data_IF_201659552106
#
_entry.id   IF_201659552106
#
_cell.length_a   1.000
_cell.length_b   1.000
_cell.length_c   1.000
_cell.angle_alpha   90.00
_cell.angle_beta   90.00
_cell.angle_gamma   90.00
#
_symmetry.space_group_name_H-M   'P 1'
#
loop_
_entity.id
_entity.type
_entity.pdbx_description
1 polymer ?
#
# COMPACT_ATOMS: atom_id res chain seq x y z
N UNK A 1 -1.15 13.31 8.46
CA UNK A 1 -0.22 14.03 7.41
C UNK A 1 -0.68 13.39 6.46
N UNK A 2 -2.01 13.73 5.53
CA UNK A 2 -2.60 13.53 4.36
C UNK A 2 -1.33 13.90 3.10
N UNK A 3 -1.58 12.92 2.55
CA UNK A 3 -0.87 13.42 0.69
C UNK A 3 -2.07 13.15 -0.38
N UNK A 4 -1.73 13.84 -0.77
CA UNK A 4 -2.68 13.62 -1.87
C UNK A 4 -1.97 12.88 -3.29
N UNK A 5 -3.14 12.00 -3.54
CA UNK A 5 -2.27 10.63 -4.41
C UNK A 5 -2.99 11.19 -5.92
N UNK A 6 -2.31 12.13 -6.59
CA UNK A 6 -2.90 12.67 -8.07
C UNK A 6 -3.34 11.59 -9.28
N UNK A 7 -2.90 10.40 -8.88
CA UNK A 7 -3.28 9.16 -9.78
C UNK A 7 -4.69 8.92 -9.29
N UNK A 8 -4.87 8.36 -8.14
CA UNK A 8 -6.02 8.02 -7.51
C UNK A 8 -7.23 9.13 -7.34
N UNK A 9 -6.84 10.74 -7.69
CA UNK A 9 -7.11 11.51 -7.14
C UNK A 9 -7.66 11.48 -5.91
N UNK A 10 -7.17 10.84 -4.75
CA UNK A 10 -7.52 10.98 -3.40
C UNK A 10 -6.62 11.45 -2.44
N UNK A 11 -6.99 11.64 -0.93
CA UNK A 11 -5.74 12.20 0.37
C UNK A 11 -5.70 11.22 0.34
N UNK A 12 -4.83 10.64 0.71
CA UNK A 12 -4.74 9.40 1.77
C UNK A 12 -3.91 9.68 3.15
N UNK A 13 -4.00 9.16 4.33
CA UNK A 13 -2.63 9.39 5.37
C UNK A 13 -1.47 8.68 5.18
N UNK A 14 -0.41 9.58 5.06
CA UNK A 14 0.86 9.57 4.70
C UNK A 14 1.07 8.29 5.83
N UNK A 15 0.89 7.69 7.22
CA UNK A 15 0.96 7.18 7.97
C UNK A 15 0.79 5.35 7.47
N UNK A 16 -0.42 5.35 7.18
CA UNK A 16 -1.18 4.18 6.42
C UNK A 16 -0.50 3.82 5.47
N UNK A 17 -0.14 4.55 4.63
CA UNK A 17 0.86 4.25 3.16
C UNK A 17 2.03 3.78 3.48
N UNK A 18 2.66 4.37 4.49
CA UNK A 18 3.98 3.90 5.35
C UNK A 18 3.89 2.30 6.22
N UNK A 19 2.84 2.00 6.49
CA UNK A 19 2.47 1.03 7.35
C UNK A 19 2.15 -0.42 6.38
N UNK A 20 1.08 0.33 5.71
CA UNK A 20 1.00 -0.44 4.69
C UNK A 20 1.99 -1.23 4.05
N UNK A 21 3.12 -0.10 3.41
CA UNK A 21 4.21 -0.42 2.76
C UNK A 21 5.35 -1.56 3.67
N UNK A 22 5.43 -1.29 4.64
CA UNK A 22 6.25 -2.12 5.51
C UNK A 22 5.59 -3.21 6.28
N UNK A 23 4.76 -3.66 5.90
CA UNK A 23 3.72 -4.64 6.24
C UNK A 23 3.93 -5.78 4.94
N UNK A 24 3.60 -5.11 3.89
CA UNK A 24 3.23 -5.99 2.59
C UNK A 24 4.73 -6.44 2.35
N UNK A 25 5.72 -5.38 2.56
CA UNK A 25 7.44 -6.00 2.79
C UNK A 25 7.47 -6.92 3.12
N UNK A 26 7.07 -7.44 4.48
CA UNK A 26 6.99 -8.20 5.62
C UNK A 26 6.57 -9.85 4.92
N UNK A 27 5.54 -9.93 4.68
CA UNK A 27 4.68 -10.58 3.80
C UNK A 27 5.54 -11.22 2.03
N UNK A 28 5.89 -9.87 1.65
CA UNK A 28 6.13 -10.36 0.59
C UNK A 28 7.73 -11.26 0.94
N UNK A 29 8.34 -10.40 1.76
CA UNK A 29 9.67 -11.26 1.84
C UNK A 29 9.28 -12.93 2.39
N UNK A 30 8.43 -12.54 3.65
CA UNK A 30 8.47 -13.93 3.99
C UNK A 30 7.71 -15.20 2.92
N UNK A 31 6.70 -14.40 2.03
CA UNK A 31 6.01 -16.00 0.80
C UNK A 31 7.39 -15.89 -0.68
N UNK A 32 7.62 -14.87 -0.31
CA UNK A 32 8.89 -14.94 -1.75
C UNK A 32 7.90 -14.32 -3.23
N UNK A 33 6.87 -13.90 -2.32
CA UNK A 33 5.89 -13.40 -3.85
C UNK A 33 6.06 -11.82 -4.81
N UNK A 34 6.60 -11.50 -5.61
CA UNK A 34 6.84 -10.12 -5.74
C UNK A 34 5.85 -9.07 -5.14
N UNK A 35 6.46 -8.14 -4.26
CA UNK A 35 5.58 -6.92 -3.80
C UNK A 35 4.26 -6.33 -4.29
N UNK A 36 4.64 -6.06 -5.75
CA UNK A 36 2.78 -5.77 -6.54
C UNK A 36 1.47 -7.07 -6.19
N UNK A 37 2.34 -8.27 -6.51
CA UNK A 37 0.94 -8.68 -6.01
C UNK A 37 0.39 -8.71 -4.48
N UNK A 38 1.20 -8.23 -3.64
CA UNK A 38 0.10 -8.08 -2.65
C UNK A 38 -0.52 -7.05 -2.19
N UNK A 39 0.69 -5.36 -2.66
CA UNK A 39 0.36 -4.05 -2.64
C UNK A 39 -0.82 -4.12 -3.25
N UNK A 40 -0.72 -4.41 -4.71
CA UNK A 40 -1.99 -3.93 -5.31
C UNK A 40 -3.42 -4.12 -5.16
N UNK A 41 -3.68 -5.75 -4.53
CA UNK A 41 -5.22 -6.26 -3.97
C UNK A 41 -5.45 -5.22 -2.39
N UNK A 42 -4.32 -5.18 -2.02
CA UNK A 42 -4.67 -4.19 -0.73
C UNK A 42 -4.73 -3.24 -0.66
N UNK A 43 -4.33 -2.02 -1.77
CA UNK A 43 -4.31 -0.88 -1.99
C UNK A 43 -6.23 -0.78 -2.34
N UNK A 44 -6.30 -1.85 -3.67
CA UNK A 44 -8.05 -1.72 -4.03
C UNK A 44 -8.47 -1.99 -2.86
N UNK A 45 -8.77 -3.02 -2.20
CA UNK A 45 -9.57 -3.40 -0.44
C UNK A 45 -9.37 -2.02 0.09
N UNK A 46 -8.55 -0.76 0.21
CA UNK A 46 -8.33 0.31 1.17
C UNK A 46 -9.25 1.47 0.18
N UNK A 47 -9.29 1.00 -1.08
CA UNK A 47 -10.02 1.97 -2.06
C UNK A 47 -9.57 3.14 -2.97
N UNK A 48 -8.08 2.64 -3.05
CA UNK A 48 -7.15 3.02 -4.14
C UNK A 48 -7.50 2.94 -5.18
#
# INVERSE_FOLDING_TARGET
MDIYLPIANLSVNAFVIVLLGGLVGILSGMFGVGGGFLTTPLLIFYGI
#
